data_IF_703780587805
#
_entry.id   IF_703780587805
#
_cell.length_a   1.000
_cell.length_b   1.000
_cell.length_c   1.000
_cell.angle_alpha   90.00
_cell.angle_beta   90.00
_cell.angle_gamma   90.00
#
_symmetry.space_group_name_H-M   'P 1'
#
loop_
_entity.id
_entity.type
_entity.pdbx_description
1 polymer ?
#
# COMPACT_ATOMS: atom_id res chain seq x y z
N UNK A 1 40.79 -43.30 49.92
CA UNK A 1 39.30 -43.99 49.01
C UNK A 1 38.37 -42.58 49.22
N UNK A 2 37.81 -41.98 50.12
CA UNK A 2 37.13 -40.59 50.05
C UNK A 2 37.65 -39.47 49.31
N UNK A 3 38.60 -38.71 49.13
CA UNK A 3 39.34 -38.24 48.60
C UNK A 3 39.67 -38.19 47.01
N UNK A 4 39.60 -39.26 46.60
CA UNK A 4 39.46 -39.65 45.26
C UNK A 4 37.93 -39.19 44.69
N UNK A 5 37.04 -39.69 45.20
CA UNK A 5 35.34 -39.66 45.21
C UNK A 5 35.05 -38.37 45.50
N UNK A 6 35.45 -37.33 46.37
CA UNK A 6 35.26 -35.89 45.88
C UNK A 6 35.91 -35.00 44.87
N UNK A 7 37.21 -35.84 44.28
CA UNK A 7 37.60 -35.47 43.35
C UNK A 7 37.51 -35.18 41.91
N UNK A 8 36.45 -36.37 41.74
CA UNK A 8 35.84 -37.26 40.54
C UNK A 8 34.46 -36.46 40.90
N UNK A 9 33.96 -36.34 42.24
CA UNK A 9 32.47 -35.46 41.72
C UNK A 9 32.86 -33.99 41.51
N UNK A 10 33.75 -33.00 42.27
CA UNK A 10 34.45 -32.01 41.30
C UNK A 10 34.49 -31.50 40.12
N UNK A 11 35.23 -32.30 39.50
CA UNK A 11 35.41 -33.24 38.08
C UNK A 11 34.07 -33.37 37.09
N UNK A 12 33.13 -33.77 37.13
CA UNK A 12 32.11 -34.16 36.89
C UNK A 12 31.14 -32.87 36.72
N UNK A 13 30.92 -32.51 37.78
CA UNK A 13 30.15 -31.10 38.31
C UNK A 13 30.46 -29.68 37.09
N UNK A 14 31.73 -29.88 37.08
CA UNK A 14 32.67 -28.73 36.75
C UNK A 14 32.86 -28.96 35.12
N UNK A 15 32.82 -30.29 34.92
CA UNK A 15 32.68 -31.01 33.08
C UNK A 15 30.86 -30.44 33.11
N UNK A 16 29.88 -30.97 33.47
CA UNK A 16 28.50 -30.57 33.65
C UNK A 16 28.40 -29.44 33.17
N UNK A 17 28.99 -28.52 34.15
CA UNK A 17 28.54 -27.08 33.93
C UNK A 17 29.06 -26.26 32.60
N UNK A 18 30.27 -26.59 32.08
CA UNK A 18 31.31 -26.16 30.71
C UNK A 18 30.60 -27.14 29.51
N UNK A 19 29.88 -28.29 29.92
CA UNK A 19 29.23 -28.87 28.67
C UNK A 19 27.55 -27.67 28.16
N UNK A 20 26.67 -27.77 29.87
CA UNK A 20 25.64 -26.79 29.78
C UNK A 20 25.91 -25.25 28.95
N UNK A 21 26.98 -24.69 29.78
CA UNK A 21 27.07 -23.26 29.44
C UNK A 21 27.95 -23.32 27.41
N UNK A 22 28.67 -24.21 27.09
CA UNK A 22 28.86 -24.36 26.20
C UNK A 22 27.11 -24.55 24.92
N UNK A 23 26.57 -25.56 25.65
CA UNK A 23 25.14 -25.94 24.51
C UNK A 23 24.19 -24.81 24.56
N UNK A 24 24.37 -23.89 26.19
CA UNK A 24 23.28 -22.21 25.92
C UNK A 24 23.77 -21.91 25.35
N UNK A 25 25.36 -21.33 25.14
CA UNK A 25 25.49 -20.78 23.79
C UNK A 25 25.36 -20.80 22.58
N UNK A 26 25.61 -22.12 22.33
CA UNK A 26 25.57 -22.47 20.77
C UNK A 26 24.13 -22.62 20.78
N UNK A 27 22.90 -22.38 21.73
CA UNK A 27 21.20 -22.19 21.09
C UNK A 27 21.34 -21.06 20.72
N UNK A 28 21.76 -19.93 21.63
CA UNK A 28 21.64 -18.81 21.69
C UNK A 28 22.32 -17.95 20.12
N UNK A 29 23.66 -18.81 19.88
CA UNK A 29 23.82 -18.41 18.74
C UNK A 29 23.17 -18.77 17.64
N UNK A 30 22.23 -19.98 17.52
CA UNK A 30 21.52 -20.75 16.63
C UNK A 30 20.72 -19.81 16.61
N UNK A 31 19.78 -19.40 17.61
CA UNK A 31 18.59 -18.68 17.36
C UNK A 31 19.14 -17.07 16.92
N UNK A 32 19.93 -16.39 16.65
CA UNK A 32 20.71 -15.39 16.62
C UNK A 32 20.24 -15.44 15.24
N UNK A 33 21.36 -16.48 15.05
CA UNK A 33 21.26 -16.44 13.19
C UNK A 33 19.79 -16.89 12.52
N UNK A 34 18.84 -17.86 12.92
CA UNK A 34 18.05 -17.98 12.51
C UNK A 34 16.91 -16.26 12.76
N UNK A 35 16.94 -15.66 13.75
CA UNK A 35 16.17 -14.53 13.53
C UNK A 35 16.91 -13.19 12.55
N UNK A 36 18.31 -13.51 12.71
CA UNK A 36 18.77 -12.87 11.73
C UNK A 36 18.48 -13.04 10.39
N UNK A 37 18.16 -14.14 10.05
CA UNK A 37 17.51 -14.86 8.44
C UNK A 37 16.36 -14.49 8.17
N UNK A 38 15.48 -14.83 8.85
CA UNK A 38 13.90 -14.25 8.95
C UNK A 38 13.97 -13.07 8.78
N UNK A 39 14.78 -12.20 10.16
CA UNK A 39 14.56 -10.51 9.26
C UNK A 39 15.49 -9.98 8.38
N UNK A 40 16.24 -10.62 7.43
CA UNK A 40 16.42 -10.26 6.20
C UNK A 40 15.38 -10.81 5.50
N UNK A 41 15.06 -12.05 5.01
CA UNK A 41 13.59 -12.08 4.61
C UNK A 41 12.79 -11.60 4.56
N UNK A 42 12.24 -11.12 5.53
CA UNK A 42 11.30 -10.04 6.05
C UNK A 42 11.26 -8.97 5.14
N UNK A 43 13.06 -8.48 5.34
CA UNK A 43 13.28 -7.46 4.76
C UNK A 43 13.48 -7.35 3.16
N UNK A 44 13.84 -8.40 2.84
CA UNK A 44 13.83 -8.59 1.38
C UNK A 44 12.83 -8.65 0.70
N UNK A 45 11.54 -9.42 1.21
CA UNK A 45 10.39 -9.23 1.19
C UNK A 45 9.17 -8.08 0.99
N UNK A 46 9.75 -7.09 1.98
CA UNK A 46 9.16 -5.72 2.06
C UNK A 46 9.65 -4.69 0.77
N UNK A 47 10.85 -5.27 0.65
CA UNK A 47 11.23 -3.80 -0.60
C UNK A 47 11.46 -4.56 -1.93
N UNK A 48 10.92 -5.62 -2.16
CA UNK A 48 10.21 -6.52 -3.37
C UNK A 48 8.94 -5.84 -3.28
N UNK A 49 7.81 -5.94 -2.59
CA UNK A 49 6.61 -5.47 -2.27
C UNK A 49 6.69 -3.87 -2.42
N UNK A 50 7.21 -2.76 -2.07
CA UNK A 50 7.63 -1.61 -1.93
C UNK A 50 7.48 -1.46 -3.02
N UNK A 51 8.71 -1.85 -4.45
CA UNK A 51 9.12 -1.49 -5.52
C UNK A 51 8.19 -2.04 -6.39
N UNK A 52 7.70 -3.44 -6.09
CA UNK A 52 6.31 -3.37 -6.95
C UNK A 52 4.92 -2.49 -7.06
N UNK A 53 4.75 -1.64 -5.95
CA UNK A 53 4.12 -1.00 -5.37
C UNK A 53 3.90 0.57 -6.22
N UNK A 54 5.46 0.89 -5.95
CA UNK A 54 5.99 2.07 -6.98
C UNK A 54 6.05 1.90 -8.45
N UNK A 55 6.52 0.76 -8.81
CA UNK A 55 6.07 0.37 -10.16
C UNK A 55 4.77 0.98 -10.58
N UNK A 56 3.60 0.01 -9.83
CA UNK A 56 2.28 0.64 -9.99
C UNK A 56 1.68 1.89 -9.86
N UNK A 57 1.99 2.59 -8.77
CA UNK A 57 1.90 3.87 -8.60
C UNK A 57 1.76 4.31 -10.14
N UNK A 58 3.57 4.56 -10.38
CA UNK A 58 4.15 5.24 -11.25
C UNK A 58 3.26 4.75 -13.08
N UNK A 59 2.61 3.68 -13.00
CA UNK A 59 1.64 3.26 -14.29
C UNK A 59 0.59 4.22 -13.89
N UNK A 60 -0.10 4.13 -12.92
CA UNK A 60 -1.51 4.16 -12.49
C UNK A 60 -1.40 6.22 -12.77
N UNK A 61 -0.19 6.98 -12.24
CA UNK A 61 0.02 7.73 -12.37
C UNK A 61 -0.04 8.30 -14.43
N UNK A 62 0.63 7.90 -15.07
CA UNK A 62 0.51 8.11 -16.20
C UNK A 62 -1.34 8.02 -16.66
N UNK A 63 -2.45 7.34 -16.39
CA UNK A 63 -3.52 7.34 -16.43
C UNK A 63 -4.22 8.27 -16.27
N UNK A 64 -3.70 9.37 -14.90
CA UNK A 64 -4.54 9.81 -14.52
C UNK A 64 -4.62 11.81 -15.00
N UNK A 65 -3.58 11.76 -16.09
CA UNK A 65 -3.78 13.22 -17.12
C UNK A 65 -5.04 12.65 -18.07
N UNK A 66 -5.00 11.83 -18.49
CA UNK A 66 -5.87 11.34 -19.63
C UNK A 66 -7.53 11.10 -19.28
N UNK A 67 -7.52 10.37 -17.97
CA UNK A 67 -8.78 10.32 -17.18
C UNK A 67 -9.28 11.68 -17.10
N UNK A 68 -8.35 12.96 -16.62
CA UNK A 68 -8.94 14.06 -16.45
C UNK A 68 -9.34 14.58 -17.85
N UNK A 69 -8.30 14.56 -18.68
CA UNK A 69 -8.74 15.09 -20.05
C UNK A 69 -10.02 14.22 -20.66
N UNK A 70 -10.26 13.16 -20.25
CA UNK A 70 -11.68 12.81 -20.68
C UNK A 70 -12.68 13.22 -20.04
N UNK A 71 -12.75 13.27 -18.53
CA UNK A 71 -13.67 14.04 -17.59
C UNK A 71 -13.65 15.78 -18.39
N UNK A 72 -12.76 15.94 -18.74
CA UNK A 72 -12.38 17.45 -18.98
C UNK A 72 -13.84 17.68 -20.52
N UNK A 73 -13.28 16.52 -21.37
CA UNK A 73 -14.25 16.56 -22.75
C UNK A 73 -15.82 16.79 -22.12
N UNK A 74 -16.01 15.52 -21.62
CA UNK A 74 -17.61 15.77 -21.01
C UNK A 74 -18.16 16.74 -20.05
N UNK A 75 -17.13 17.61 -19.36
CA UNK A 75 -17.37 18.88 -18.37
C UNK A 75 -18.03 19.61 -18.92
N UNK A 76 -19.48 19.82 -18.81
CA UNK A 76 -19.74 21.67 -19.04
C UNK A 76 -19.89 22.83 -17.79
N UNK A 77 -19.41 23.51 -18.44
CA UNK A 77 -18.82 25.06 -17.44
C UNK A 77 -19.92 25.65 -16.95
N UNK A 78 -20.63 25.39 -15.65
CA UNK A 78 -21.71 26.25 -14.80
C UNK A 78 -21.24 27.70 -15.05
N UNK A 79 -22.50 28.55 -15.34
CA UNK A 79 -21.98 30.03 -15.37
C UNK A 79 -21.52 30.82 -13.98
N UNK A 80 -21.55 30.42 -13.17
CA UNK A 80 -20.87 30.32 -11.34
C UNK A 80 -19.73 29.82 -11.14
N UNK A 81 -19.12 29.78 -11.94
CA UNK A 81 -17.92 28.81 -11.63
C UNK A 81 -16.37 29.85 -11.75
N UNK A 82 -16.12 30.32 -10.18
CA UNK A 82 -14.60 30.86 -10.47
C UNK A 82 -13.40 29.99 -10.81
N UNK A 83 -12.46 30.53 -11.49
CA UNK A 83 -11.31 29.90 -11.84
C UNK A 83 -10.42 29.35 -11.03
N UNK A 84 -10.36 29.40 -9.96
CA UNK A 84 -9.50 28.79 -8.61
C UNK A 84 -10.96 27.66 -7.85
N UNK A 85 -11.62 26.94 -8.31
CA UNK A 85 -12.78 25.98 -7.95
C UNK A 85 -12.41 24.53 -7.96
N UNK A 86 -11.78 24.27 -6.71
CA UNK A 86 -11.22 22.76 -6.24
C UNK A 86 -12.59 21.68 -6.35
N UNK A 87 -12.58 20.82 -6.54
CA UNK A 87 -13.56 19.66 -5.76
C UNK A 87 -13.07 18.27 -6.23
N UNK A 88 -13.12 17.70 -4.52
CA UNK A 88 -12.07 16.30 -4.07
C UNK A 88 -13.57 15.06 -4.44
N UNK A 89 -13.70 13.88 -4.97
CA UNK A 89 -14.76 13.37 -4.84
C UNK A 89 -14.37 11.90 -5.59
N UNK A 90 -14.89 11.06 -4.54
CA UNK A 90 -14.39 9.58 -4.57
C UNK A 90 -15.21 9.02 -5.01
N UNK A 91 -14.73 7.83 -6.36
CA UNK A 91 -15.23 7.61 -7.62
C UNK A 91 -14.41 5.89 -7.64
N UNK A 92 -15.63 5.16 -7.24
CA UNK A 92 -16.01 3.25 -7.79
C UNK A 92 -15.82 3.05 -9.29
N UNK A 93 -14.48 2.58 -9.47
CA UNK A 93 -14.64 2.17 -10.89
C UNK A 93 -14.49 0.62 -11.00
N UNK A 94 -15.48 -0.57 -12.13
CA UNK A 94 -15.21 -1.41 -12.24
C UNK A 94 -14.61 -1.80 -13.21
N UNK A 95 -13.53 -3.57 -13.28
CA UNK A 95 -12.79 -3.67 -14.04
C UNK A 95 -12.90 -3.38 -15.67
N UNK A 96 -12.94 -2.77 -16.10
CA UNK A 96 -13.19 -2.34 -18.01
C UNK A 96 -13.16 -0.71 -18.21
N UNK A 97 -13.18 -0.05 -17.02
CA UNK A 97 -13.12 1.31 -17.10
C UNK A 97 -14.12 1.90 -16.81
N UNK A 98 -16.15 1.41 -16.90
CA UNK A 98 -16.71 1.44 -16.34
C UNK A 98 -17.09 2.29 -15.02
N UNK A 99 -17.60 3.59 -14.88
CA UNK A 99 -18.00 4.27 -13.10
C UNK A 99 -19.04 3.69 -12.86
N UNK A 100 -18.92 3.07 -11.60
CA UNK A 100 -20.27 2.43 -10.61
C UNK A 100 -20.80 3.61 -10.65
N UNK A 101 -22.42 3.55 -11.38
CA UNK A 101 -23.78 4.21 -11.22
C UNK A 101 -23.53 4.51 -9.59
N UNK A 102 -23.81 6.07 -9.27
CA UNK A 102 -24.09 6.36 -7.44
C UNK A 102 -22.77 5.99 -6.37
N UNK A 103 -21.82 5.89 -7.69
CA UNK A 103 -20.48 5.76 -6.44
C UNK A 103 -19.49 6.87 -6.19
N UNK A 104 -19.78 7.86 -7.41
CA UNK A 104 -19.58 9.04 -7.09
C UNK A 104 -19.96 10.00 -5.70
N UNK A 105 -18.91 10.20 -4.71
CA UNK A 105 -19.78 10.86 -3.59
C UNK A 105 -18.58 12.16 -3.64
N UNK A 106 -18.76 13.81 -3.39
CA UNK A 106 -18.13 14.78 -3.11
C UNK A 106 -17.50 14.53 -1.80
N UNK A 107 -15.84 14.94 -1.58
CA UNK A 107 -15.48 14.52 -0.49
C UNK A 107 -15.08 15.51 0.29
N UNK A 108 -14.68 16.74 -0.70
CA UNK A 108 -14.49 17.82 -0.53
C UNK A 108 -15.28 19.07 -1.87
N UNK A 109 -16.44 19.78 -1.08
CA UNK A 109 -17.02 20.65 -1.83
C UNK A 109 -16.20 21.84 -2.38
N UNK A 110 -16.51 22.07 -3.65
CA UNK A 110 -15.78 23.55 -3.93
C UNK A 110 -16.35 24.69 -3.40
N UNK A 111 -17.21 24.20 -2.31
CA UNK A 111 -17.65 26.00 -2.14
C UNK A 111 -19.06 26.14 -2.98
N UNK A 112 -19.09 25.77 -4.25
CA UNK A 112 -20.31 25.53 -4.85
C UNK A 112 -20.93 24.48 -5.24
N UNK A 113 -22.15 24.26 -5.49
CA UNK A 113 -22.93 22.88 -5.51
C UNK A 113 -23.09 22.73 -6.80
N UNK A 114 -23.63 23.52 -7.98
CA UNK A 114 -23.53 23.70 -9.14
C UNK A 114 -22.61 22.81 -10.22
N UNK A 115 -20.91 23.36 -9.11
CA UNK A 115 -19.85 23.16 -9.88
C UNK A 115 -19.94 21.52 -9.53
N UNK A 116 -20.06 21.35 -8.27
CA UNK A 116 -19.75 19.62 -7.73
C UNK A 116 -20.26 18.89 -8.84
N UNK A 117 -21.55 19.12 -8.60
CA UNK A 117 -22.74 18.12 -9.52
C UNK A 117 -22.26 18.17 -11.18
N UNK A 118 -21.70 19.34 -11.07
CA UNK A 118 -21.45 19.07 -12.94
C UNK A 118 -20.43 18.53 -13.26
N UNK A 119 -19.20 18.32 -12.24
CA UNK A 119 -18.20 17.39 -12.22
C UNK A 119 -18.57 15.75 -12.10
N UNK A 120 -19.37 15.77 -11.09
CA UNK A 120 -20.02 14.39 -10.70
C UNK A 120 -20.61 13.81 -12.29
N UNK A 121 -21.75 15.02 -12.51
CA UNK A 121 -22.51 14.23 -13.88
C UNK A 121 -21.36 14.10 -15.52
N UNK A 122 -20.01 15.13 -15.41
CA UNK A 122 -19.28 14.84 -16.28
C UNK A 122 -18.41 13.47 -16.04
N UNK A 123 -18.00 13.49 -15.02
CA UNK A 123 -17.56 11.85 -14.63
C UNK A 123 -18.44 10.42 -14.57
N UNK A 124 -19.33 10.53 -14.42
CA UNK A 124 -20.72 9.91 -15.23
C UNK A 124 -20.65 9.72 -16.66
N UNK A 125 -20.71 10.79 -17.76
CA UNK A 125 -20.85 10.83 -18.83
C UNK A 125 -19.81 10.21 -19.37
N UNK A 126 -18.55 10.55 -18.70
CA UNK A 126 -17.10 10.25 -19.30
C UNK A 126 -16.71 8.80 -19.59
N UNK A 127 -17.38 7.90 -18.62
CA UNK A 127 -18.08 6.46 -19.08
C UNK A 127 -17.52 5.98 -20.53
N UNK A 128 -17.16 4.91 -20.72
CA UNK A 128 -15.74 4.18 -19.96
C UNK A 128 -14.67 5.06 -20.02
N UNK A 129 -13.93 4.94 -18.72
CA UNK A 129 -12.78 5.68 -18.77
C UNK A 129 -12.04 4.90 -19.41
N UNK A 130 -10.38 5.57 -19.44
CA UNK A 130 -9.22 4.81 -19.72
C UNK A 130 -8.67 4.31 -18.92
N UNK A 131 -8.46 3.27 -18.42
CA UNK A 131 -8.13 2.83 -16.89
C UNK A 131 -7.43 1.30 -17.54
N UNK A 132 -5.84 1.17 -17.04
CA UNK A 132 -5.30 0.23 -17.22
C UNK A 132 -6.00 -1.33 -16.70
N UNK A 133 -5.66 -2.37 -17.26
CA UNK A 133 -5.61 -3.23 -17.01
C UNK A 133 -5.15 -4.20 -16.01
N UNK A 134 -5.43 -5.17 -15.24
CA UNK A 134 -4.33 -6.07 -14.25
C UNK A 134 -4.43 -5.33 -12.60
N UNK A 135 -3.44 -5.19 -12.00
CA UNK A 135 -2.66 -5.22 -10.38
C UNK A 135 -3.13 -3.70 -10.50
N UNK A 136 -2.87 -2.71 -11.61
CA UNK A 136 -3.18 -1.40 -11.12
C UNK A 136 -4.30 -1.02 -10.91
N UNK A 137 -5.56 -1.60 -11.35
CA UNK A 137 -7.01 -1.45 -11.76
C UNK A 137 -7.22 -1.14 -10.37
N UNK A 138 -6.30 -2.16 -9.35
CA UNK A 138 -7.21 -2.10 -7.59
C UNK A 138 -7.14 -0.89 -6.96
N UNK A 139 -5.66 0.26 -7.64
CA UNK A 139 -5.97 1.65 -7.47
C UNK A 139 -6.89 2.45 -7.70
N UNK A 140 -7.35 1.92 -8.84
CA UNK A 140 -8.48 2.35 -9.57
C UNK A 140 -9.96 2.37 -8.82
N UNK A 141 -9.65 1.03 -8.40
CA UNK A 141 -10.98 0.94 -7.79
C UNK A 141 -11.74 1.69 -7.15
N UNK A 142 -11.03 2.45 -6.15
CA UNK A 142 -11.70 3.60 -5.46
C UNK A 142 -10.59 4.29 -5.55
N UNK A 143 -10.65 5.74 -6.16
CA UNK A 143 -10.01 6.73 -5.98
C UNK A 143 -10.12 7.70 -5.66
N UNK A 144 -9.47 9.23 -5.02
CA UNK A 144 -10.14 10.13 -4.98
C UNK A 144 -9.52 11.38 -5.97
N UNK A 145 -10.41 11.40 -6.89
CA UNK A 145 -10.05 11.90 -8.25
C UNK A 145 -10.32 14.23 -7.55
N UNK A 146 -9.45 14.88 -7.87
CA UNK A 146 -9.46 16.05 -7.79
C UNK A 146 -9.78 16.77 -9.32
N UNK A 147 -10.80 17.16 -9.00
CA UNK A 147 -10.87 18.36 -10.24
C UNK A 147 -10.94 19.57 -10.39
N UNK A 148 -10.33 20.16 -11.29
CA UNK A 148 -9.68 21.81 -11.63
C UNK A 148 -9.93 22.08 -12.78
N UNK A 149 -11.00 23.15 -13.09
CA UNK A 149 -11.23 23.64 -14.13
C UNK A 149 -10.30 24.48 -15.00
#
# INVERSE_FOLDING_TARGET
MAEIEERRLVEELAQESIEQEARRLAEEDAQRRLAAEEAQRTREDDMLSSLASEQLAREADRYVPVIRDKVRQFWVRPPATGRDLATVVSVRLIPGGDVVPNSVRVVQSSGNTAFDQSVVAAINQASPLPVPSGPVFERFREFNFTFRP
#
